data_IF_132883066340
#
_entry.id   IF_132883066340
#
_cell.length_a   1.000
_cell.length_b   1.000
_cell.length_c   1.000
_cell.angle_alpha   90.00
_cell.angle_beta   90.00
_cell.angle_gamma   90.00
#
_symmetry.space_group_name_H-M   'P 1'
#
loop_
_entity.id
_entity.type
_entity.pdbx_description
1 polymer ?
#
# COMPACT_ATOMS: atom_id res chain seq x y z
N UNK A 1 -13.09 6.34 -15.47
CA UNK A 1 -13.16 7.58 -15.20
C UNK A 1 -13.50 7.72 -13.31
N UNK A 2 -12.56 9.34 -12.54
CA UNK A 2 -12.58 8.63 -11.49
C UNK A 2 -12.88 10.08 -11.04
N UNK A 3 -13.25 10.97 -10.36
CA UNK A 3 -13.38 12.43 -9.84
C UNK A 3 -13.61 12.34 -8.31
N UNK A 4 -12.62 13.21 -7.70
CA UNK A 4 -12.77 13.56 -6.41
C UNK A 4 -12.28 14.56 -5.99
N UNK A 5 -13.51 15.23 -4.92
CA UNK A 5 -13.14 16.67 -4.45
C UNK A 5 -12.99 16.43 -3.12
N UNK A 6 -12.55 17.25 -2.12
CA UNK A 6 -12.85 17.24 -0.76
C UNK A 6 -13.56 18.92 -0.43
N UNK A 7 -13.78 19.67 -1.31
CA UNK A 7 -15.21 20.75 -1.33
C UNK A 7 -15.59 20.84 -2.69
N UNK A 8 -16.75 20.81 -2.50
CA UNK A 8 -18.02 21.37 -3.79
C UNK A 8 -17.82 22.63 -4.74
N UNK A 9 -16.88 23.50 -3.68
CA UNK A 9 -16.74 24.93 -4.51
C UNK A 9 -15.72 24.60 -4.93
N UNK A 10 -14.66 23.73 -5.40
CA UNK A 10 -12.94 23.64 -5.83
C UNK A 10 -13.10 22.75 -6.72
N UNK A 11 -12.04 23.13 -7.73
CA UNK A 11 -11.86 21.82 -8.88
C UNK A 11 -11.56 20.31 -8.49
N UNK A 12 -11.54 19.33 -8.52
CA UNK A 12 -11.44 18.37 -8.35
C UNK A 12 -9.94 18.00 -7.77
N UNK A 13 -9.33 17.29 -6.59
CA UNK A 13 -8.43 16.93 -6.60
C UNK A 13 -8.05 15.95 -7.23
N UNK A 14 -8.85 15.06 -7.49
CA UNK A 14 -8.60 13.87 -8.65
C UNK A 14 -9.73 14.05 -10.12
N UNK A 15 -9.26 13.57 -11.01
CA UNK A 15 -9.65 13.84 -12.12
C UNK A 15 -9.11 13.12 -13.11
N UNK A 16 -9.22 11.24 -12.77
CA UNK A 16 -8.52 10.35 -13.69
C UNK A 16 -9.32 9.51 -14.66
N UNK A 17 -8.68 9.64 -15.77
CA UNK A 17 -9.92 8.61 -16.71
C UNK A 17 -9.82 7.85 -17.17
N UNK A 18 -8.33 7.08 -16.95
CA UNK A 18 -8.60 5.52 -16.92
C UNK A 18 -7.49 5.41 -16.31
N UNK A 19 -6.99 4.23 -15.74
CA UNK A 19 -5.91 3.51 -15.12
C UNK A 19 -6.37 2.37 -14.85
N UNK A 20 -4.71 1.13 -15.12
CA UNK A 20 -4.82 -0.13 -14.48
C UNK A 20 -3.44 -0.38 -14.27
N UNK A 21 -3.84 -1.54 -13.52
CA UNK A 21 -2.32 -2.35 -12.83
C UNK A 21 -2.33 -3.70 -12.87
N UNK A 22 -1.27 -4.46 -13.79
CA UNK A 22 -1.74 -6.16 -14.29
C UNK A 22 -1.35 -6.24 -13.18
N UNK A 23 -1.97 -7.79 -13.00
CA UNK A 23 -1.74 -8.18 -11.56
C UNK A 23 -0.13 -8.77 -11.72
N UNK A 24 0.73 -9.25 -10.88
CA UNK A 24 1.84 -9.11 -10.36
C UNK A 24 2.67 -7.88 -10.89
N UNK A 25 2.48 -7.11 -11.77
CA UNK A 25 3.17 -5.44 -11.98
C UNK A 25 3.58 -4.82 -11.14
N UNK A 26 4.19 -4.33 -10.83
CA UNK A 26 5.22 -2.98 -9.79
C UNK A 26 5.29 -1.69 -10.48
N UNK A 27 4.14 -0.62 -9.90
CA UNK A 27 4.31 0.45 -10.16
C UNK A 27 4.63 1.10 -9.51
N UNK A 28 5.44 2.03 -9.92
CA UNK A 28 6.13 3.24 -9.11
C UNK A 28 4.89 4.74 -9.04
N UNK A 29 4.51 5.11 -8.44
CA UNK A 29 3.68 6.11 -8.27
C UNK A 29 4.32 7.78 -7.77
N UNK A 30 5.21 8.47 -8.08
CA UNK A 30 5.58 10.02 -8.01
C UNK A 30 4.53 10.77 -7.70
N UNK A 31 4.85 12.25 -7.42
CA UNK A 31 4.32 13.58 -7.54
C UNK A 31 4.57 14.37 -6.19
N UNK A 32 4.53 15.79 -6.40
CA UNK A 32 4.50 16.42 -5.52
C UNK A 32 4.14 16.41 -4.64
N UNK A 33 4.38 17.04 -3.11
CA UNK A 33 3.67 16.61 -1.90
C UNK A 33 2.51 17.80 -2.25
N UNK A 34 1.08 17.29 -1.73
CA UNK A 34 -0.07 17.71 -2.02
C UNK A 34 -0.64 17.76 -3.11
N UNK A 35 -0.13 16.96 -4.31
CA UNK A 35 -0.47 16.34 -5.38
C UNK A 35 -1.67 15.34 -5.25
N UNK A 36 -2.07 14.69 -4.38
CA UNK A 36 -3.54 13.50 -4.11
C UNK A 36 -3.02 12.58 -4.06
N UNK A 37 -1.27 12.14 -3.86
CA UNK A 37 -1.68 10.42 -3.81
C UNK A 37 -1.76 10.05 -3.01
N UNK A 38 -2.16 10.18 -1.70
CA UNK A 38 -2.85 9.72 -0.29
C UNK A 38 -4.27 9.67 -0.74
N UNK A 39 -4.87 10.86 -1.46
CA UNK A 39 -6.25 10.79 -1.56
C UNK A 39 -6.46 9.49 -2.58
N UNK A 40 -5.60 9.51 -3.64
CA UNK A 40 -5.82 8.49 -4.69
C UNK A 40 -5.97 7.02 -4.29
N UNK A 41 -4.66 6.59 -3.11
CA UNK A 41 -4.43 5.74 -2.09
C UNK A 41 -5.81 5.14 -1.43
N UNK A 42 -6.18 6.50 -0.80
CA UNK A 42 -7.41 6.19 0.10
C UNK A 42 -8.82 5.65 -0.65
N UNK A 43 -9.03 6.00 -1.80
CA UNK A 43 -9.97 6.02 -3.03
C UNK A 43 -9.47 4.10 -3.57
N UNK A 44 -8.66 3.88 -3.94
CA UNK A 44 -8.32 2.06 -4.36
C UNK A 44 -8.25 1.31 -3.28
N UNK A 45 -8.23 1.76 -1.78
CA UNK A 45 -8.22 0.82 -0.96
C UNK A 45 -10.13 1.01 -0.27
N UNK A 46 -10.57 2.13 -0.88
CA UNK A 46 -12.19 2.01 -0.89
C UNK A 46 -12.33 2.88 0.68
N UNK A 47 -11.33 3.66 1.08
CA UNK A 47 -11.74 4.62 2.44
C UNK A 47 -12.59 5.52 2.17
N UNK A 48 -11.72 5.99 0.77
CA UNK A 48 -12.95 7.40 0.67
C UNK A 48 -13.54 6.78 -1.08
N UNK A 49 -14.88 7.56 -0.93
CA UNK A 49 -15.24 6.86 -2.12
C UNK A 49 -15.47 8.51 -3.13
N UNK A 50 -15.46 7.68 -4.30
CA UNK A 50 -14.90 8.76 -5.19
C UNK A 50 -16.55 9.59 -5.65
N UNK A 51 -16.99 10.95 -6.19
CA UNK A 51 -17.95 11.29 -6.67
C UNK A 51 -18.72 11.12 -8.02
N UNK A 52 -17.82 10.74 -8.46
CA UNK A 52 -17.89 9.89 -9.90
C UNK A 52 -17.06 8.83 -9.98
N UNK A 53 -17.14 7.77 -10.84
CA UNK A 53 -16.34 7.16 -11.69
C UNK A 53 -16.69 5.39 -10.50
N UNK A 54 -15.93 5.03 -11.38
CA UNK A 54 -15.75 3.41 -10.83
C UNK A 54 -14.14 3.19 -10.63
N UNK A 55 -14.35 1.90 -9.22
CA UNK A 55 -13.16 1.70 -8.81
C UNK A 55 -12.89 0.08 -8.98
N UNK A 56 -12.15 -0.58 -10.01
CA UNK A 56 -12.56 -2.20 -9.64
C UNK A 56 -11.38 -2.91 -9.51
N UNK A 57 -11.32 -3.64 -8.61
CA UNK A 57 -9.95 -4.48 -8.08
C UNK A 57 -10.14 -5.73 -8.17
N UNK A 58 -9.24 -6.81 -8.93
CA UNK A 58 -9.79 -7.93 -9.06
C UNK A 58 -10.77 -8.23 -9.67
N UNK A 59 -11.77 -7.71 -10.62
CA UNK A 59 -12.76 -7.74 -11.26
C UNK A 59 -14.38 -7.04 -10.18
N UNK A 60 -13.60 -6.48 -9.18
CA UNK A 60 -14.83 -6.36 -8.06
C UNK A 60 -14.75 -4.93 -8.68
N UNK A 61 -15.95 -4.22 -8.43
CA UNK A 61 -16.46 -2.71 -8.61
C UNK A 61 -16.88 -2.49 -6.81
N UNK A 62 -15.22 -1.78 -6.48
CA UNK A 62 -15.48 -1.86 -4.72
C UNK A 62 -16.26 -0.32 -4.49
N UNK A 63 -17.06 0.51 -5.65
CA UNK A 63 -17.46 1.73 -5.76
C UNK A 63 -18.65 1.47 -5.06
N UNK A 64 -19.37 0.01 -5.15
CA UNK A 64 -20.57 -0.47 -5.22
C UNK A 64 -20.73 -1.17 -3.87
N UNK A 65 -19.82 -1.55 -3.42
CA UNK A 65 -19.56 -1.94 -1.99
C UNK A 65 -19.81 -1.56 -0.82
N UNK A 66 -20.87 -2.04 0.21
CA UNK A 66 -20.64 -1.14 1.61
C UNK A 66 -19.70 -0.99 2.67
N UNK A 67 -19.90 -0.29 3.40
CA UNK A 67 -18.64 -0.02 3.84
C UNK A 67 -17.79 -1.60 4.62
N UNK A 68 -19.03 -2.23 5.55
CA UNK A 68 -18.83 -3.63 5.96
C UNK A 68 -17.73 -4.49 5.09
N UNK A 69 -18.47 -4.70 3.77
CA UNK A 69 -17.95 -4.99 2.49
C UNK A 69 -17.06 -4.30 1.96
N UNK A 70 -16.18 -3.52 1.82
CA UNK A 70 -15.16 -3.05 1.77
C UNK A 70 -14.39 -3.31 2.64
N UNK A 71 -14.24 -3.33 3.90
CA UNK A 71 -13.29 -3.66 5.31
C UNK A 71 -13.03 -4.85 4.86
N UNK A 72 -13.67 -5.89 4.52
CA UNK A 72 -13.53 -7.57 4.03
C UNK A 72 -12.68 -7.25 2.97
N UNK A 73 -13.12 -6.97 1.81
CA UNK A 73 -12.00 -6.69 0.83
C UNK A 73 -10.86 -5.96 0.57
N UNK A 74 -10.50 -5.32 1.63
CA UNK A 74 -8.99 -4.99 2.18
C UNK A 74 -8.42 -5.78 2.58
N UNK A 75 -8.92 -6.47 3.40
CA UNK A 75 -8.21 -7.30 4.96
C UNK A 75 -7.75 -8.44 4.22
N UNK A 76 -8.83 -8.95 3.10
CA UNK A 76 -8.37 -10.41 2.22
C UNK A 76 -7.48 -9.85 0.80
N UNK A 77 -7.54 -9.01 0.48
CA UNK A 77 -6.95 -8.73 -0.96
C UNK A 77 -5.86 -7.55 -0.85
N UNK A 78 -5.72 -7.03 0.16
CA UNK A 78 -5.10 -5.61 0.03
C UNK A 78 -3.92 -5.68 1.29
N UNK A 79 -2.48 -5.85 1.15
CA UNK A 79 -1.70 -5.59 1.70
C UNK A 79 -1.01 -4.09 1.60
N UNK A 80 -1.27 -3.67 3.35
CA UNK A 80 -0.79 -1.72 3.19
C UNK A 80 0.16 -1.64 3.88
N UNK A 81 1.17 -1.00 3.40
CA UNK A 81 2.43 -0.49 4.48
C UNK A 81 2.27 0.79 4.28
N UNK A 82 1.91 1.59 5.03
CA UNK A 82 2.07 2.74 5.56
C UNK A 82 3.96 3.36 5.91
N UNK A 83 3.78 4.85 5.89
CA UNK A 83 4.96 5.72 6.26
C UNK A 83 5.43 5.04 7.73
N UNK A 84 4.02 5.30 8.57
CA UNK A 84 4.62 4.96 10.41
C UNK A 84 4.48 4.01 10.47
N UNK A 85 5.01 2.93 9.87
CA UNK A 85 4.45 1.47 9.92
C UNK A 85 2.96 0.94 10.41
N UNK A 86 2.76 1.86 11.56
CA UNK A 86 1.49 1.51 12.32
C UNK A 86 1.27 0.34 13.23
N UNK A 87 2.62 -0.11 13.88
CA UNK A 87 2.34 -1.26 14.79
C UNK A 87 1.92 -0.98 15.79
N UNK A 88 1.17 -1.55 16.42
CA UNK A 88 1.03 -1.14 17.93
C UNK A 88 1.94 -2.01 18.69
N UNK A 89 2.15 -0.76 19.66
CA UNK A 89 3.44 -1.28 20.21
C UNK A 89 3.74 -1.92 20.97
N UNK A 90 2.37 -2.23 21.70
CA UNK A 90 2.70 -3.26 23.14
C UNK A 90 2.46 -4.26 22.56
N UNK A 91 1.76 -4.58 21.53
CA UNK A 91 2.02 -6.12 21.25
C UNK A 91 2.86 -6.64 21.05
N UNK A 92 3.11 -8.12 20.54
CA UNK A 92 4.14 -8.43 19.84
C UNK A 92 4.21 -8.89 18.88
N UNK A 93 5.45 -9.43 18.16
CA UNK A 93 5.56 -9.09 16.76
C UNK A 93 4.64 -10.22 16.08
N UNK A 94 4.77 -11.27 16.78
CA UNK A 94 3.54 -12.37 16.28
C UNK A 94 2.29 -11.75 16.49
N UNK A 95 1.81 -11.13 17.56
CA UNK A 95 0.17 -10.50 17.36
C UNK A 95 0.57 -9.44 16.07
N UNK A 96 0.92 -8.25 16.06
CA UNK A 96 0.98 -7.30 15.26
C UNK A 96 0.58 -8.09 13.67
N UNK A 97 1.44 -8.96 13.57
CA UNK A 97 1.29 -9.69 12.43
C UNK A 97 0.08 -10.36 11.74
N UNK A 98 -0.66 -11.23 12.94
CA UNK A 98 -1.84 -11.85 13.08
C UNK A 98 -2.95 -10.89 13.45
N UNK A 99 -2.92 -9.28 13.75
CA UNK A 99 -4.24 -8.69 13.44
C UNK A 99 -4.89 -8.86 11.98
N UNK A 100 -4.10 -8.64 11.18
CA UNK A 100 -4.49 -8.67 9.57
C UNK A 100 -5.22 -10.24 9.31
N UNK A 101 -5.41 -11.19 10.01
CA UNK A 101 -5.62 -12.81 9.85
C UNK A 101 -7.12 -12.57 10.58
N UNK A 102 -7.38 -11.72 11.21
CA UNK A 102 -9.05 -11.56 12.44
C UNK A 102 -9.80 -11.29 11.09
N UNK A 103 -10.19 -10.85 10.09
CA UNK A 103 -10.58 -10.33 8.70
C UNK A 103 -10.33 -10.96 7.45
N UNK A 104 -9.23 -11.93 7.51
CA UNK A 104 -8.88 -12.64 6.44
C UNK A 104 -9.24 -13.88 6.98
N UNK A 105 -9.87 -14.74 5.78
CA UNK A 105 -10.29 -16.26 5.55
C UNK A 105 -8.81 -17.42 5.09
N UNK A 106 -7.37 -16.30 5.18
CA UNK A 106 -6.19 -16.76 5.17
C UNK A 106 -5.41 -16.97 6.30
N UNK A 107 -5.29 -18.43 6.50
CA UNK A 107 -4.57 -19.00 8.22
C UNK A 107 -3.16 -19.23 7.91
N UNK A 108 -2.61 -18.57 7.80
CA UNK A 108 -1.14 -19.43 7.46
C UNK A 108 -0.56 -20.15 9.18
N UNK A 109 0.06 -20.99 8.43
CA UNK A 109 0.30 -21.77 10.54
C UNK A 109 1.42 -20.83 10.72
N UNK A 110 1.84 -21.13 11.69
CA UNK A 110 2.93 -20.76 12.70
C UNK A 110 4.20 -20.59 11.91
N UNK A 111 4.26 -22.30 11.50
CA UNK A 111 5.50 -22.15 10.60
C UNK A 111 5.78 -21.39 9.50
N UNK A 112 4.92 -21.65 8.73
CA UNK A 112 4.54 -20.34 7.67
C UNK A 112 5.12 -18.87 7.55
N UNK A 113 4.66 -18.31 9.32
CA UNK A 113 5.16 -17.53 9.53
C UNK A 113 6.22 -17.03 10.21
N UNK A 114 7.01 -18.09 11.02
CA UNK A 114 8.74 -17.97 10.88
C UNK A 114 9.13 -17.94 9.84
N UNK A 115 8.81 -18.67 8.62
CA UNK A 115 9.65 -18.47 7.56
C UNK A 115 9.66 -17.53 6.78
N UNK A 116 8.38 -16.64 6.77
CA UNK A 116 8.16 -15.17 6.06
C UNK A 116 9.12 -14.45 6.92
N UNK A 117 9.21 -14.44 8.21
CA UNK A 117 9.89 -13.29 8.77
C UNK A 117 11.25 -13.96 8.32
N UNK A 118 11.93 -15.18 8.60
CA UNK A 118 13.19 -15.31 7.95
C UNK A 118 13.58 -14.98 7.17
N UNK A 119 12.75 -15.02 6.06
CA UNK A 119 12.79 -14.31 4.41
C UNK A 119 12.86 -12.69 4.74
N UNK A 120 12.27 -12.31 5.75
CA UNK A 120 12.56 -10.37 5.45
C UNK A 120 13.46 -10.47 6.73
N UNK A 121 14.69 -11.12 6.90
CA UNK A 121 16.05 -11.06 8.02
C UNK A 121 15.90 -10.89 9.22
N UNK A 122 14.57 -11.66 9.48
CA UNK A 122 14.47 -11.39 11.06
C UNK A 122 14.42 -12.59 11.62
N UNK A 123 14.95 -12.92 12.95
CA UNK A 123 14.96 -14.23 13.42
C UNK A 123 13.93 -14.52 14.26
N UNK A 124 13.49 -15.30 14.60
CA UNK A 124 11.91 -16.18 15.08
C UNK A 124 12.28 -15.78 16.32
N UNK A 125 13.24 -15.57 17.12
CA UNK A 125 13.24 -15.51 18.30
C UNK A 125 12.27 -13.78 18.50
N UNK A 126 12.51 -13.00 17.75
CA UNK A 126 11.50 -11.99 17.85
C UNK A 126 10.45 -11.70 17.65
N UNK A 127 9.64 -13.11 17.54
CA UNK A 127 8.37 -12.89 17.39
C UNK A 127 7.26 -12.82 18.48
N UNK A 128 8.41 -12.80 19.85
CA UNK A 128 7.89 -12.87 20.72
C UNK A 128 7.87 -11.52 21.54
N UNK A 129 8.98 -10.83 20.74
CA UNK A 129 9.39 -9.25 21.05
C UNK A 129 8.67 -8.33 21.30
N UNK A 130 7.64 -7.30 22.05
CA UNK A 130 6.71 -6.24 21.35
C UNK A 130 7.59 -4.82 20.43
N UNK A 131 6.51 -4.93 19.86
CA UNK A 131 7.19 -4.05 18.55
C UNK A 131 7.96 -2.40 19.16
N UNK A 132 7.66 -2.00 20.33
CA UNK A 132 8.48 -0.79 20.56
C UNK A 132 10.16 -1.20 21.53
N UNK A 133 9.97 -2.71 21.37
CA UNK A 133 11.27 -3.21 21.77
C UNK A 133 12.53 -3.42 20.40
N UNK A 134 11.66 -3.27 18.78
CA UNK A 134 12.57 -3.37 18.03
C UNK A 134 13.39 -2.07 16.97
N UNK A 135 14.49 -1.56 16.86
CA UNK A 135 15.21 -1.08 16.11
C UNK A 135 13.87 -0.61 15.06
N UNK A 136 13.89 0.42 14.27
CA UNK A 136 13.35 1.28 13.14
C UNK A 136 13.09 0.00 11.62
N UNK A 137 14.27 -0.55 11.57
CA UNK A 137 14.62 -1.50 10.33
C UNK A 137 13.96 -2.62 11.30
N UNK A 138 14.10 -3.27 11.93
CA UNK A 138 12.89 -4.06 12.64
C UNK A 138 11.81 -4.30 11.83
N UNK A 139 11.09 -3.08 12.96
CA UNK A 139 9.66 -2.56 12.79
C UNK A 139 9.31 -2.66 11.64
N UNK A 140 10.02 -2.01 10.12
CA UNK A 140 9.52 -1.81 9.30
C UNK A 140 9.26 -3.20 8.53
N UNK A 141 10.73 -4.15 8.35
CA UNK A 141 10.39 -5.63 8.00
C UNK A 141 8.94 -6.08 8.60
N UNK A 142 8.65 -6.17 9.72
CA UNK A 142 7.65 -6.27 10.45
C UNK A 142 6.34 -5.64 9.62
N UNK A 143 6.04 -4.64 9.78
CA UNK A 143 5.30 -3.96 8.68
C UNK A 143 5.13 -5.17 7.55
N UNK A 144 5.92 -5.38 6.97
CA UNK A 144 6.23 -5.89 5.40
C UNK A 144 5.74 -7.13 6.05
N UNK A 145 5.72 -8.24 7.51
CA UNK A 145 6.08 -9.59 7.55
C UNK A 145 4.09 -9.34 7.60
N UNK A 146 3.63 -8.31 8.02
CA UNK A 146 1.81 -8.02 8.49
C UNK A 146 1.27 -7.60 7.51
N UNK A 147 1.84 -6.79 5.63
CA UNK A 147 1.27 -6.68 5.13
C UNK A 147 1.28 -7.90 3.81
N UNK A 148 2.52 -9.02 3.94
CA UNK A 148 2.21 -10.08 2.82
C UNK A 148 1.38 -11.24 3.77
N UNK A 149 1.47 -11.23 5.18
CA UNK A 149 0.95 -12.72 5.78
C UNK A 149 -0.37 -13.03 4.87
N UNK A 150 -1.03 -12.62 4.59
CA UNK A 150 -2.37 -13.50 4.23
C UNK A 150 -2.31 -13.27 2.48
N UNK A 151 -1.37 -13.18 1.90
CA UNK A 151 -0.63 -12.75 0.72
C UNK A 151 -1.55 -12.47 -0.17
N UNK A 152 -1.76 -11.20 -0.22
CA UNK A 152 -2.28 -10.32 -0.71
C UNK A 152 -2.00 -10.49 -2.26
N UNK A 153 -3.55 -10.51 -3.45
CA UNK A 153 -3.20 -10.05 -4.49
C UNK A 153 -2.42 -8.58 -4.27
N UNK A 154 -2.53 -7.47 -4.08
CA UNK A 154 -2.41 -6.20 -4.07
C UNK A 154 -1.44 -5.94 -2.78
N UNK A 155 -0.62 -5.04 -2.96
CA UNK A 155 0.59 -4.42 -2.21
C UNK A 155 0.77 -2.81 -2.09
N UNK A 156 0.12 -1.82 -1.26
CA UNK A 156 0.27 -0.60 -1.46
C UNK A 156 1.10 -0.20 -0.64
N UNK A 157 2.07 0.55 -0.71
CA UNK A 157 3.36 0.97 0.28
C UNK A 157 3.22 2.72 -0.08
N UNK A 158 2.94 3.27 0.89
CA UNK A 158 2.75 4.51 1.25
C UNK A 158 3.75 5.28 1.58
N UNK A 159 4.76 5.99 0.53
CA UNK A 159 6.25 6.64 1.25
C UNK A 159 6.95 5.90 2.38
N UNK A 160 6.43 4.05 2.66
CA UNK A 160 7.38 3.04 3.58
C UNK A 160 9.09 3.38 3.75
N UNK A 161 9.61 4.32 2.84
CA UNK A 161 11.48 3.98 3.04
C UNK A 161 11.86 5.95 3.48
N UNK A 162 10.86 6.85 3.60
CA UNK A 162 10.92 8.05 3.77
C UNK A 162 12.11 8.06 5.06
N UNK A 163 12.06 7.66 6.17
CA UNK A 163 12.77 7.51 7.07
C UNK A 163 14.00 6.60 7.33
N UNK A 164 14.22 5.73 5.79
CA UNK A 164 15.33 5.20 6.03
C UNK A 164 16.69 5.89 5.19
N UNK A 165 18.02 5.49 5.44
CA UNK A 165 19.43 5.84 4.55
C UNK A 165 19.29 5.27 3.36
N UNK A 166 19.96 5.55 2.72
CA UNK A 166 20.03 4.67 1.22
C UNK A 166 20.42 3.52 1.05
N UNK A 167 21.07 2.91 1.55
CA UNK A 167 21.66 1.72 1.71
C UNK A 167 19.80 0.77 2.26
N UNK A 168 19.70 0.87 3.40
CA UNK A 168 18.95 0.53 3.97
C UNK A 168 17.39 0.46 3.27
N UNK A 169 17.28 1.36 2.66
CA UNK A 169 15.92 1.72 1.91
C UNK A 169 16.01 0.95 0.17
N UNK A 170 17.07 0.58 -0.39
CA UNK A 170 17.35 -0.18 -1.36
C UNK A 170 16.94 -2.06 -1.20
N UNK A 171 17.60 -1.57 -0.25
CA UNK A 171 17.22 -3.36 0.17
C UNK A 171 16.16 -3.94 0.51
N UNK A 172 15.16 -2.52 1.15
CA UNK A 172 13.88 -2.91 1.13
C UNK A 172 12.98 -3.57 0.52
N UNK A 173 13.11 -2.06 -0.47
CA UNK A 173 12.71 -1.98 -1.93
C UNK A 173 12.73 -3.05 -2.55
N UNK A 174 14.09 -3.65 -2.55
CA UNK A 174 14.55 -5.17 -3.59
C UNK A 174 13.82 -6.69 -2.62
N UNK A 175 14.00 -6.68 -1.50
CA UNK A 175 13.08 -7.29 -0.54
C UNK A 175 11.34 -7.22 -0.42
N UNK A 176 11.05 -6.05 -0.66
CA UNK A 176 9.10 -5.86 -1.06
C UNK A 176 9.14 -6.48 -2.17
N UNK A 177 9.65 -6.12 -3.29
CA UNK A 177 8.97 -6.68 -4.74
C UNK A 177 9.61 -8.52 -5.00
N UNK A 178 11.12 -9.02 -4.36
CA UNK A 178 10.92 -10.43 -4.40
C UNK A 178 10.22 -10.82 -3.56
N UNK A 179 9.23 -10.32 -2.63
CA UNK A 179 8.77 -10.98 -2.06
C UNK A 179 7.19 -10.73 -2.66
N UNK A 180 6.47 -9.69 -3.05
CA UNK A 180 5.55 -9.46 -4.37
C UNK A 180 5.49 -10.36 -5.37
N UNK A 181 7.09 -10.61 -5.96
CA UNK A 181 6.88 -11.35 -7.17
C UNK A 181 6.69 -12.83 -6.76
N UNK A 182 6.94 -13.79 -5.55
CA UNK A 182 6.65 -15.00 -5.45
C UNK A 182 5.33 -15.19 -4.89
N UNK A 183 4.17 -14.43 -4.63
CA UNK A 183 2.76 -14.43 -4.46
C UNK A 183 2.25 -13.74 -5.49
N UNK A 184 3.13 -13.56 -6.81
CA UNK A 184 2.57 -13.00 -8.17
C UNK A 184 1.41 -11.39 -7.68
N UNK A 185 1.84 -10.50 -6.63
CA UNK A 185 1.07 -9.87 -6.47
C UNK A 185 1.29 -8.51 -7.18
N UNK A 186 0.25 -7.70 -7.29
CA UNK A 186 0.64 -6.38 -8.38
C UNK A 186 1.33 -5.24 -6.81
N UNK A 187 2.16 -4.74 -7.28
CA UNK A 187 2.47 -3.50 -6.15
C UNK A 187 2.67 -2.02 -6.60
N UNK A 188 1.34 -1.45 -5.78
CA UNK A 188 1.56 0.10 -5.44
C UNK A 188 2.78 0.80 -4.40
N UNK A 189 3.33 1.12 -5.09
CA UNK A 189 4.49 2.09 -4.77
C UNK A 189 4.53 3.66 -4.33
N UNK A 190 4.54 4.00 -3.61
CA UNK A 190 3.92 5.72 -3.44
C UNK A 190 5.44 6.25 -2.87
N UNK A 191 6.18 7.51 -3.48
CA UNK A 191 7.24 8.20 -2.97
C UNK A 191 7.64 9.41 -3.63
N UNK A 192 8.09 10.10 -3.22
CA UNK A 192 8.26 11.66 -3.49
C UNK A 192 9.80 11.39 -4.36
N UNK A 193 11.02 10.11 -3.99
CA UNK A 193 11.50 10.53 -4.40
C UNK A 193 11.81 9.72 -6.05
N UNK A 194 12.62 10.32 -6.54
CA UNK A 194 11.90 10.11 -8.10
C UNK A 194 13.46 8.63 -8.54
N UNK A 195 14.62 8.45 -7.84
CA UNK A 195 15.88 7.79 -7.92
C UNK A 195 15.09 6.15 -7.46
N UNK A 196 14.05 6.23 -7.16
CA UNK A 196 13.28 4.63 -7.00
C UNK A 196 13.14 4.09 -7.60
N UNK A 197 12.39 4.75 -9.14
CA UNK A 197 11.85 4.50 -10.22
C UNK A 197 12.23 3.29 -11.03
N UNK A 198 13.80 3.51 -10.84
CA UNK A 198 14.65 2.22 -11.71
C UNK A 198 14.35 0.72 -11.23
N UNK A 199 13.99 0.57 -10.01
CA UNK A 199 13.51 -1.19 -9.39
C UNK A 199 11.76 -1.09 -9.63
N UNK A 200 11.28 -0.49 -10.32
CA UNK A 200 9.56 -0.95 -10.84
C UNK A 200 9.63 -0.87 -12.08
N UNK A 201 8.40 -1.78 -12.59
CA UNK A 201 8.28 -2.18 -13.87
C UNK A 201 7.69 -0.75 -14.96
N UNK A 202 6.91 -0.08 -14.10
CA UNK A 202 6.08 1.17 -14.68
C UNK A 202 6.64 2.25 -13.57
N UNK A 203 7.10 3.65 -14.11
CA UNK A 203 6.83 5.26 -13.17
C UNK A 203 6.02 5.51 -13.92
N UNK A 204 5.04 6.44 -12.83
CA UNK A 204 3.86 7.26 -12.92
C UNK A 204 4.10 8.51 -12.46
N UNK A 205 3.93 9.43 -12.87
CA UNK A 205 3.36 11.15 -12.27
C UNK A 205 2.25 10.78 -12.05
N UNK A 206 1.91 11.03 -11.16
CA UNK A 206 0.59 11.68 -10.77
C UNK A 206 -0.43 12.72 -11.74
N UNK A 207 0.49 13.72 -11.62
CA UNK A 207 0.26 14.94 -12.40
C UNK A 207 -0.20 14.49 -14.22
N UNK A 208 0.63 12.97 -14.66
CA UNK A 208 0.33 12.89 -16.14
C UNK A 208 -1.14 12.06 -16.02
N UNK A 209 -1.35 11.49 -14.83
CA UNK A 209 -2.48 11.10 -14.80
C UNK A 209 -3.87 11.35 -14.51
N UNK A 210 -3.51 12.56 -13.77
CA UNK A 210 -4.90 13.28 -13.04
C UNK A 210 -4.64 14.66 -14.02
N UNK A 211 -6.01 14.88 -14.93
CA UNK A 211 -6.55 15.41 -16.17
C UNK A 211 -6.97 16.82 -15.12
N UNK A 212 -6.33 17.60 -14.83
CA UNK A 212 -6.89 19.49 -13.86
C UNK A 212 -7.27 19.71 -15.83
N UNK A 213 -8.18 20.26 -15.91
CA UNK A 213 -8.88 21.13 -16.68
C UNK A 213 -8.49 22.61 -16.10
N UNK A 214 -7.55 22.83 -17.28
CA UNK A 214 -7.50 24.15 -16.97
C UNK A 214 -8.37 25.37 -16.26
N UNK A 215 -8.24 25.84 -15.44
CA UNK A 215 -9.56 26.95 -14.69
C UNK A 215 -9.87 27.65 -16.04
N UNK A 216 -10.87 27.77 -16.54
CA UNK A 216 -11.57 28.55 -17.52
C UNK A 216 -11.78 29.59 -16.05
N UNK A 217 -10.92 30.73 -16.13
CA UNK A 217 -11.36 31.94 -15.21
C UNK A 217 -12.56 32.91 -15.84
N UNK A 218 -13.15 32.52 -15.19
CA UNK A 218 -14.96 33.31 -15.57
C UNK A 218 -14.37 34.86 -15.80
N UNK A 219 -14.30 35.58 -16.56
CA UNK A 219 -13.89 36.89 -16.47
C UNK A 219 -15.17 37.70 -16.13
#
# INVERSE_FOLDING_TARGET
DVEFYWSKAVAPTLNIKEWHINKGQSVFLYGRSGSGKSTLLNIITGILEPQQGVVRILDQDITRLGQVEKDRFRARHMGVIFQQFNLIPYLSVMDNIQLSQTFSAANRSKEQMVHLIEQLGLSADLLRRKANQLSVGQQQRVAVARALHHQPEIIIADEPTSALDAETRDEFIELLLQQAATNNSAVLFVSHDKSLACYFDQSIDLQTLNVMEPHRHAV
#
